data_IF_888815118652
#
_entry.id   IF_888815118652
#
_cell.length_a   1.000
_cell.length_b   1.000
_cell.length_c   1.000
_cell.angle_alpha   90.00
_cell.angle_beta   90.00
_cell.angle_gamma   90.00
#
_symmetry.space_group_name_H-M   'P 1'
#
loop_
_entity.id
_entity.type
_entity.pdbx_description
1 polymer ?
#
# COMPACT_ATOMS: atom_id res chain seq x y z
N UNK A 1 4.74 5.91 22.22
CA UNK A 1 5.13 7.19 22.00
C UNK A 1 3.98 8.03 20.85
N UNK A 2 3.34 8.63 21.12
CA UNK A 2 2.48 8.78 20.08
C UNK A 2 3.10 9.10 18.63
N UNK A 3 3.36 8.83 17.73
CA UNK A 3 3.89 9.94 16.25
C UNK A 3 2.52 10.91 15.80
N UNK A 4 1.75 10.63 15.99
CA UNK A 4 -0.01 11.93 16.43
C UNK A 4 0.67 12.97 16.84
N UNK A 5 2.10 13.38 17.14
CA UNK A 5 2.10 14.73 17.16
C UNK A 5 3.07 16.26 16.36
N UNK A 6 3.56 15.13 15.56
CA UNK A 6 3.84 15.75 14.50
C UNK A 6 3.38 16.22 12.98
N UNK A 7 2.18 15.17 13.16
CA UNK A 7 1.04 15.28 12.24
C UNK A 7 0.19 16.63 12.31
N UNK A 8 -0.08 17.31 13.10
CA UNK A 8 -0.78 18.61 13.63
C UNK A 8 -0.17 19.67 13.47
N UNK A 9 0.98 19.19 12.71
CA UNK A 9 2.09 20.84 12.98
C UNK A 9 1.66 21.10 11.39
N UNK A 10 1.53 19.78 10.73
CA UNK A 10 1.33 20.33 9.48
C UNK A 10 -0.43 20.82 9.10
N UNK A 11 -1.15 20.08 9.75
CA UNK A 11 -2.57 20.06 9.37
C UNK A 11 -3.38 21.51 10.43
N UNK A 12 -2.56 22.38 11.39
CA UNK A 12 -3.40 23.11 12.11
C UNK A 12 -3.31 24.36 11.29
N UNK A 13 -2.82 24.64 10.11
CA UNK A 13 -2.88 25.87 9.25
C UNK A 13 -3.93 26.25 7.87
N UNK A 14 -5.28 25.04 8.50
CA UNK A 14 -6.11 24.86 7.41
C UNK A 14 -7.62 25.62 8.07
N UNK A 15 -7.78 26.48 9.29
CA UNK A 15 -8.99 26.88 9.89
C UNK A 15 -8.84 28.37 10.32
N UNK A 16 -8.25 29.26 10.07
CA UNK A 16 -8.55 30.53 9.88
C UNK A 16 -8.37 31.66 9.08
N UNK A 17 -9.45 31.70 8.58
CA UNK A 17 -10.03 32.69 7.77
C UNK A 17 -11.40 33.29 7.78
N UNK A 18 -10.61 34.60 8.19
CA UNK A 18 -11.68 36.02 8.18
C UNK A 18 -10.73 37.21 7.54
N UNK A 19 -11.17 37.61 6.13
CA UNK A 19 -11.59 38.73 5.70
C UNK A 19 -10.19 39.43 4.77
N UNK A 20 -10.56 40.39 3.71
CA UNK A 20 -10.37 41.31 2.61
C UNK A 20 -8.88 41.04 1.65
N UNK A 21 -9.11 41.22 0.15
CA UNK A 21 -10.08 41.40 -0.55
C UNK A 21 -9.13 42.19 -1.73
N UNK A 22 -9.80 42.22 -3.11
CA UNK A 22 -9.06 42.81 -4.21
C UNK A 22 -8.04 43.01 -4.54
N UNK A 23 -8.43 42.24 -6.36
CA UNK A 23 -7.80 42.57 -7.47
C UNK A 23 -6.31 43.22 -7.48
N UNK A 24 -5.65 42.96 -8.76
CA UNK A 24 -5.79 43.14 -10.41
C UNK A 24 -5.15 42.35 -11.21
N UNK A 25 -5.63 41.61 -12.79
CA UNK A 25 -5.17 41.81 -13.99
C UNK A 25 -4.42 40.74 -14.16
N UNK A 26 -4.44 40.12 -15.34
CA UNK A 26 -3.44 39.43 -16.18
C UNK A 26 -3.58 40.27 -17.76
N UNK A 27 -2.47 40.72 -18.23
CA UNK A 27 -2.77 40.92 -19.73
C UNK A 27 -1.23 40.55 -20.51
N UNK A 28 -1.65 39.31 -21.09
CA UNK A 28 -0.87 39.28 -22.42
C UNK A 28 0.43 39.85 -22.28
N UNK A 29 1.64 38.44 -23.05
CA UNK A 29 2.56 38.82 -24.02
C UNK A 29 3.00 37.60 -24.96
N UNK A 30 1.94 37.41 -25.73
CA UNK A 30 2.66 36.40 -26.87
C UNK A 30 3.81 37.18 -27.37
N UNK A 31 5.27 36.56 -27.44
CA UNK A 31 6.26 36.68 -28.23
C UNK A 31 7.02 35.45 -28.34
N UNK A 32 6.80 35.32 -29.82
CA UNK A 32 7.72 34.44 -30.79
C UNK A 32 9.44 34.48 -30.34
N UNK A 33 9.70 33.47 -30.00
CA UNK A 33 10.77 32.64 -30.03
C UNK A 33 11.99 32.72 -31.00
N UNK A 34 12.91 33.76 -30.55
CA UNK A 34 14.35 33.55 -31.76
C UNK A 34 14.86 32.86 -30.94
N UNK A 35 15.16 31.78 -32.04
CA UNK A 35 16.53 30.49 -32.15
C UNK A 35 17.56 31.33 -32.52
N UNK A 36 18.62 31.40 -31.41
CA UNK A 36 19.69 31.15 -31.68
C UNK A 36 20.86 31.79 -30.46
N UNK A 37 21.93 30.68 -30.34
CA UNK A 37 23.07 31.17 -29.42
C UNK A 37 23.26 30.63 -27.85
N UNK A 38 23.76 29.66 -28.40
CA UNK A 38 23.81 28.84 -26.34
C UNK A 38 25.02 29.76 -25.43
N UNK A 39 24.24 30.03 -25.24
CA UNK A 39 24.53 30.51 -23.35
C UNK A 39 23.56 29.45 -22.80
N UNK A 40 24.66 28.74 -21.97
CA UNK A 40 23.80 27.92 -20.53
C UNK A 40 23.12 29.03 -19.81
N UNK A 41 21.65 29.30 -20.39
CA UNK A 41 20.58 30.49 -19.45
C UNK A 41 20.53 29.46 -17.88
N UNK A 42 21.77 29.94 -16.98
CA UNK A 42 21.58 29.60 -15.32
C UNK A 42 20.00 30.02 -15.23
N UNK A 43 19.95 28.36 -14.60
CA UNK A 43 18.45 27.75 -14.13
C UNK A 43 18.29 28.59 -12.73
N UNK A 44 17.20 29.62 -13.42
CA UNK A 44 16.57 30.21 -11.78
C UNK A 44 15.87 29.65 -11.40
N UNK A 45 16.23 28.82 -10.06
CA UNK A 45 15.80 27.85 -8.97
C UNK A 45 14.97 28.53 -8.22
N UNK A 46 14.25 29.46 -8.16
CA UNK A 46 13.23 29.92 -7.26
C UNK A 46 11.66 30.35 -8.46
N UNK A 47 12.67 30.43 -9.67
CA UNK A 47 10.84 30.20 -10.88
C UNK A 47 10.81 28.95 -10.88
N UNK A 48 11.94 28.07 -10.58
CA UNK A 48 11.37 26.49 -11.20
C UNK A 48 10.79 25.79 -9.97
N UNK A 49 11.53 26.01 -8.70
CA UNK A 49 10.44 26.16 -7.15
C UNK A 49 9.44 26.50 -7.77
N UNK A 50 8.55 27.09 -7.63
CA UNK A 50 7.23 28.16 -7.67
C UNK A 50 6.55 27.70 -8.78
N UNK A 51 7.17 27.04 -10.04
CA UNK A 51 6.37 26.59 -11.26
C UNK A 51 6.00 25.71 -10.66
N UNK A 52 6.56 24.84 -10.13
CA UNK A 52 6.71 22.65 -9.69
C UNK A 52 5.51 22.99 -8.38
N UNK A 53 5.32 24.01 -7.88
CA UNK A 53 4.20 23.93 -6.41
C UNK A 53 3.03 24.52 -7.19
N UNK A 54 2.86 25.20 -7.80
CA UNK A 54 1.83 26.07 -8.48
C UNK A 54 1.35 24.65 -10.01
N UNK A 55 2.16 24.48 -10.15
CA UNK A 55 2.04 22.56 -11.44
C UNK A 55 0.93 22.40 -11.38
N UNK A 56 0.16 21.74 -10.00
CA UNK A 56 -1.04 20.86 -9.24
C UNK A 56 -2.88 22.00 -9.27
N UNK A 57 -1.97 23.28 -9.71
CA UNK A 57 -3.22 24.26 -9.50
C UNK A 57 -4.24 24.51 -10.87
N UNK A 58 -5.43 24.16 -10.61
CA UNK A 58 -6.19 24.21 -11.99
C UNK A 58 -6.16 22.35 -12.34
N UNK A 59 -5.82 21.46 -12.17
CA UNK A 59 -5.74 19.97 -11.93
C UNK A 59 -7.38 19.88 -11.90
N UNK A 60 -8.38 19.83 -12.85
CA UNK A 60 -9.15 18.80 -12.62
C UNK A 60 -9.05 17.47 -12.30
N UNK A 61 -8.89 16.53 -13.18
CA UNK A 61 -8.73 14.75 -13.12
C UNK A 61 -6.88 14.70 -12.72
N UNK A 62 -6.55 13.79 -11.90
CA UNK A 62 -5.01 13.34 -11.87
C UNK A 62 -4.87 12.01 -11.38
N UNK A 63 -3.79 11.29 -11.49
CA UNK A 63 -3.37 10.16 -11.03
C UNK A 63 -1.98 10.49 -10.58
N UNK A 64 -1.05 10.56 -9.59
CA UNK A 64 0.31 10.77 -9.15
C UNK A 64 0.33 8.81 -8.31
N UNK A 65 1.74 8.41 -7.83
CA UNK A 65 2.00 7.37 -7.47
C UNK A 65 3.11 7.97 -7.13
N UNK A 66 3.61 7.82 -5.96
CA UNK A 66 4.69 8.12 -4.68
C UNK A 66 5.69 6.73 -3.73
N UNK A 67 6.64 6.32 -4.12
CA UNK A 67 7.20 6.24 -2.41
C UNK A 67 7.91 6.76 -1.82
N UNK A 68 7.27 6.80 -0.25
CA UNK A 68 7.73 7.58 0.91
C UNK A 68 8.63 6.82 1.67
N UNK A 69 9.58 6.99 2.25
CA UNK A 69 10.70 6.51 3.60
C UNK A 69 10.58 7.65 4.46
N UNK A 70 10.91 7.10 5.92
CA UNK A 70 11.44 7.26 6.70
C UNK A 70 12.67 6.66 7.05
N UNK A 71 13.26 7.60 8.01
CA UNK A 71 14.51 7.14 8.78
C UNK A 71 15.20 5.73 8.91
N UNK A 72 14.74 5.21 9.07
CA UNK A 72 14.61 3.31 9.07
C UNK A 72 14.57 2.53 8.00
N UNK A 73 14.79 3.56 6.55
CA UNK A 73 15.17 3.12 5.79
C UNK A 73 13.50 2.51 5.17
N UNK A 74 12.68 2.52 5.77
CA UNK A 74 11.38 1.69 5.02
C UNK A 74 10.49 2.79 4.42
N UNK A 75 9.75 1.84 3.40
CA UNK A 75 9.32 2.56 1.90
C UNK A 75 7.73 2.51 2.38
N UNK A 76 7.05 3.14 2.23
CA UNK A 76 5.29 3.00 2.01
C UNK A 76 5.15 3.97 0.36
N UNK A 77 4.05 2.84 -0.04
CA UNK A 77 3.54 3.15 -1.21
C UNK A 77 2.48 4.42 -1.51
N UNK A 78 2.39 5.08 -1.99
CA UNK A 78 1.07 5.63 -2.05
C UNK A 78 0.57 5.95 -3.05
N UNK A 79 -0.63 5.62 -3.38
CA UNK A 79 -1.61 6.36 -4.54
C UNK A 79 -2.45 7.08 -4.53
N UNK A 80 -2.49 8.45 -5.17
CA UNK A 80 -3.82 9.61 -5.05
C UNK A 80 -4.29 9.43 -6.64
N UNK A 81 -5.72 10.16 -6.58
CA UNK A 81 -6.24 10.16 -7.50
C UNK A 81 -7.57 10.92 -7.39
N UNK A 82 -7.68 11.44 -8.66
CA UNK A 82 -8.90 12.39 -8.09
C UNK A 82 -9.43 12.23 -9.94
N UNK A 83 -10.71 11.98 -10.28
CA UNK A 83 -11.84 11.48 -11.17
C UNK A 83 -12.93 12.47 -10.85
N UNK A 84 -12.90 13.83 -11.39
CA UNK A 84 -14.44 14.47 -10.96
C UNK A 84 -14.52 14.83 -9.36
N UNK A 85 -15.68 14.55 -8.85
CA UNK A 85 -16.15 14.54 -7.75
C UNK A 85 -15.16 13.40 -6.64
N UNK A 86 -14.89 12.17 -7.18
CA UNK A 86 -14.01 11.61 -6.63
C UNK A 86 -12.99 11.81 -6.13
N UNK A 87 -12.44 11.72 -4.84
CA UNK A 87 -10.99 11.25 -4.28
C UNK A 87 -10.77 10.56 -4.06
N UNK A 88 -9.37 9.47 -4.10
CA UNK A 88 -8.91 8.48 -4.09
C UNK A 88 -7.94 8.72 -3.61
N UNK A 89 -7.33 7.63 -1.99
CA UNK A 89 -5.64 7.46 -1.47
C UNK A 89 -5.96 6.27 -1.04
N UNK A 90 -4.93 5.77 -1.70
CA UNK A 90 -4.43 4.45 -0.99
C UNK A 90 -3.06 4.56 -0.16
N UNK A 91 -2.57 4.34 0.58
CA UNK A 91 -1.15 4.08 1.55
C UNK A 91 -1.14 2.73 1.82
N UNK A 92 -0.14 2.02 1.33
CA UNK A 92 -0.04 0.35 1.47
C UNK A 92 1.62 0.51 2.00
N UNK A 93 1.48 0.07 3.58
CA UNK A 93 2.97 -0.55 3.65
C UNK A 93 2.81 -2.37 3.78
N UNK A 94 4.11 -2.54 3.68
CA UNK A 94 4.27 -3.83 4.12
C UNK A 94 3.23 -4.57 5.12
N UNK A 95 3.18 -4.08 6.04
CA UNK A 95 1.95 -4.65 7.10
C UNK A 95 0.61 -4.92 6.73
N UNK A 96 0.49 -3.62 6.44
CA UNK A 96 -1.20 -3.49 5.66
C UNK A 96 -1.45 -2.29 4.66
N UNK A 97 -2.46 -2.23 4.11
CA UNK A 97 -3.36 -1.13 3.34
C UNK A 97 -4.21 -0.49 3.76
N UNK A 98 -4.39 0.64 3.52
CA UNK A 98 -5.14 1.90 4.16
C UNK A 98 -5.71 2.44 2.72
N UNK A 99 -6.92 2.68 2.40
CA UNK A 99 -7.67 3.08 1.61
C UNK A 99 -9.22 4.48 2.06
N UNK A 100 -8.94 5.50 1.41
CA UNK A 100 -9.63 6.50 1.70
C UNK A 100 -10.25 6.70 0.04
N UNK A 101 -12.06 6.64 -0.05
CA UNK A 101 -12.39 7.25 -1.07
C UNK A 101 -13.26 8.23 -0.24
N UNK A 102 -13.45 9.66 -0.85
CA UNK A 102 -13.73 11.06 -0.45
C UNK A 102 -14.50 11.44 -1.47
N UNK A 103 -15.36 11.81 -1.35
CA UNK A 103 -16.94 12.24 -2.16
C UNK A 103 -17.61 13.14 -1.47
N UNK A 104 -18.27 14.44 -2.26
CA UNK A 104 -18.50 15.43 -1.39
C UNK A 104 -19.54 15.37 0.11
N UNK A 105 -20.34 13.79 -0.43
CA UNK A 105 -21.16 13.61 1.21
C UNK A 105 -21.07 12.53 1.05
N UNK A 106 -20.04 11.65 0.99
CA UNK A 106 -19.40 10.39 1.94
C UNK A 106 -17.88 9.98 1.90
N UNK A 107 -17.79 9.67 2.92
CA UNK A 107 -16.54 9.03 3.37
C UNK A 107 -16.24 7.63 3.60
N UNK A 108 -15.87 7.47 2.74
CA UNK A 108 -15.48 5.43 3.15
C UNK A 108 -13.74 5.30 3.24
N UNK A 109 -14.07 4.27 4.60
CA UNK A 109 -12.48 3.78 4.63
C UNK A 109 -12.35 2.73 4.56
N UNK A 110 -11.14 2.16 3.76
CA UNK A 110 -10.79 0.78 4.02
C UNK A 110 -9.46 0.52 4.99
N UNK A 111 -9.17 -0.75 5.62
CA UNK A 111 -7.93 -1.44 6.20
C UNK A 111 -8.28 -2.34 5.53
N UNK A 112 -7.39 -2.75 4.38
CA UNK A 112 -6.24 -4.01 4.23
C UNK A 112 -5.46 -4.73 4.67
N UNK A 113 -5.59 -6.05 5.31
CA UNK A 113 -4.35 -7.13 5.70
C UNK A 113 -4.78 -8.14 5.80
N UNK A 114 -3.82 -8.67 4.78
CA UNK A 114 -3.99 -9.73 4.47
C UNK A 114 -4.90 -10.37 3.12
N UNK A 115 -5.71 -10.78 3.79
CA UNK A 115 -7.16 -11.90 2.99
C UNK A 115 -8.54 -10.60 3.65
N UNK A 116 -8.42 -9.92 4.58
CA UNK A 116 -9.50 -9.05 5.04
C UNK A 116 -8.96 -8.18 4.26
N UNK A 117 -10.31 -7.37 3.93
CA UNK A 117 -11.02 -5.77 3.72
C UNK A 117 -11.83 -5.79 4.00
N UNK A 118 -11.30 -4.73 4.78
CA UNK A 118 -13.12 -4.21 5.67
C UNK A 118 -13.36 -2.38 5.64
N UNK A 119 -14.43 -2.02 4.72
CA UNK A 119 -14.32 -0.61 4.60
C UNK A 119 -16.01 0.02 5.39
N UNK A 120 -15.66 0.45 5.54
CA UNK A 120 -16.75 1.20 6.46
C UNK A 120 -17.30 3.03 5.67
N UNK A 121 -18.31 3.35 5.87
CA UNK A 121 -19.02 4.60 5.60
C UNK A 121 -18.76 5.56 6.95
N UNK A 122 -18.20 6.96 7.03
CA UNK A 122 -17.76 7.40 8.06
C UNK A 122 -18.64 8.85 7.98
N UNK A 123 -18.70 9.16 9.16
CA UNK A 123 -19.98 10.39 9.36
C UNK A 123 -18.69 11.28 10.42
N UNK A 124 -19.32 12.85 10.47
CA UNK A 124 -18.43 13.54 11.09
C UNK A 124 -18.37 13.07 12.86
N UNK A 125 -18.79 11.95 13.72
CA UNK A 125 -19.11 11.48 14.84
C UNK A 125 -18.51 10.10 15.12
N UNK A 126 -17.64 9.66 13.45
CA UNK A 126 -17.15 8.79 13.69
C UNK A 126 -15.59 8.82 14.31
N UNK A 127 -15.45 7.44 14.85
CA UNK A 127 -13.81 7.80 15.61
C UNK A 127 -12.43 7.64 14.64
N UNK A 128 -13.17 7.31 13.38
CA UNK A 128 -12.12 7.03 12.30
C UNK A 128 -11.99 8.34 10.90
N UNK A 129 -12.70 9.35 11.60
CA UNK A 129 -12.84 10.57 10.60
C UNK A 129 -11.53 11.24 10.66
N UNK A 130 -10.82 11.59 11.52
CA UNK A 130 -9.21 11.81 11.78
C UNK A 130 -8.45 11.11 10.21
N UNK A 131 -8.23 9.32 10.73
CA UNK A 131 -7.80 8.89 9.92
C UNK A 131 -7.74 9.19 8.32
N UNK A 132 -9.21 8.98 7.91
CA UNK A 132 -9.54 9.61 6.32
C UNK A 132 -8.94 10.93 6.23
N UNK A 133 -9.31 11.73 7.14
CA UNK A 133 -8.86 13.21 7.10
C UNK A 133 -7.42 13.58 6.86
N UNK A 134 -6.53 12.27 7.77
CA UNK A 134 -4.83 12.60 7.11
C UNK A 134 -4.69 11.54 5.78
N UNK A 135 -5.57 10.58 5.28
CA UNK A 135 -5.44 10.37 3.61
C UNK A 135 -5.51 11.34 2.90
N UNK A 136 -6.58 12.27 3.08
CA UNK A 136 -6.96 13.33 2.46
C UNK A 136 -6.17 14.72 2.23
N UNK A 137 -5.46 14.34 3.47
CA UNK A 137 -4.57 14.98 2.78
C UNK A 137 -3.27 15.42 1.90
N UNK A 138 -3.31 13.82 1.33
CA UNK A 138 -2.37 13.89 0.70
C UNK A 138 -2.87 14.48 -0.88
N UNK A 139 -4.20 14.57 -0.88
CA UNK A 139 -4.72 14.97 -2.21
C UNK A 139 -4.55 16.97 -2.13
N UNK A 140 -4.40 17.49 -3.57
CA UNK A 140 -4.01 18.58 -3.91
C UNK A 140 -4.95 19.56 -3.50
N UNK A 141 -5.01 20.09 -2.42
CA UNK A 141 -5.90 21.05 -2.19
C UNK A 141 -5.59 22.30 -2.93
N UNK A 142 -6.41 22.95 -3.86
CA UNK A 142 -5.72 23.83 -4.52
C UNK A 142 -5.82 25.32 -3.75
N UNK A 143 -7.08 25.46 -2.72
CA UNK A 143 -6.92 26.54 -2.18
C UNK A 143 -5.27 26.53 -1.34
N UNK A 144 -5.39 25.05 -0.41
CA UNK A 144 -4.04 25.57 0.28
C UNK A 144 -2.87 25.81 -0.62
N UNK A 145 -2.79 25.32 -1.81
CA UNK A 145 -1.63 24.82 -2.90
C UNK A 145 -1.04 26.78 -3.49
N UNK A 146 -2.04 27.52 -3.45
CA UNK A 146 -2.51 29.01 -3.66
C UNK A 146 -1.49 30.11 -2.18
N UNK A 147 -2.05 29.44 -1.08
CA UNK A 147 -1.77 30.32 0.03
C UNK A 147 -0.24 29.57 0.02
N UNK A 148 0.08 28.54 0.12
CA UNK A 148 1.67 28.02 0.17
C UNK A 148 2.04 28.89 -0.81
N UNK A 149 2.08 28.51 -2.38
CA UNK A 149 2.59 29.54 -3.04
C UNK A 149 2.88 31.34 -2.90
N UNK A 150 1.71 32.03 -2.59
CA UNK A 150 1.80 32.83 -2.10
C UNK A 150 2.55 33.48 -0.56
N UNK A 151 2.65 32.53 0.30
CA UNK A 151 3.33 32.66 1.93
C UNK A 151 4.53 32.71 1.10
N UNK A 152 5.07 31.20 0.14
CA UNK A 152 6.48 31.17 -0.09
C UNK A 152 7.16 32.30 -1.08
N UNK A 153 6.39 33.14 -1.90
CA UNK A 153 6.85 34.55 -2.26
C UNK A 153 6.80 35.36 -1.77
N UNK A 154 6.48 35.52 -0.62
CA UNK A 154 6.58 36.47 0.67
C UNK A 154 8.20 36.31 1.14
N UNK A 155 8.14 35.19 1.60
CA UNK A 155 9.14 34.96 2.30
C UNK A 155 10.35 34.88 1.28
N UNK A 156 10.35 34.29 0.14
CA UNK A 156 11.42 34.67 -1.03
C UNK A 156 11.61 36.02 -0.83
N UNK A 157 10.59 37.00 -0.94
CA UNK A 157 10.97 38.69 -1.12
C UNK A 157 11.48 39.44 0.32
N UNK A 158 11.61 38.74 1.40
CA UNK A 158 11.89 39.08 2.68
C UNK A 158 13.07 38.02 2.55
N UNK A 159 14.15 37.65 1.94
CA UNK A 159 14.93 36.72 1.98
C UNK A 159 15.07 35.69 2.99
N UNK A 160 13.58 34.93 3.39
CA UNK A 160 13.75 34.07 4.05
C UNK A 160 13.68 32.62 3.92
N UNK A 161 13.13 32.38 2.25
CA UNK A 161 13.36 31.37 1.94
C UNK A 161 14.70 31.48 0.67
N UNK A 162 15.40 30.97 0.73
CA UNK A 162 16.56 30.97 0.36
C UNK A 162 16.93 29.36 -0.37
N UNK A 163 17.46 29.79 -1.68
CA UNK A 163 17.81 28.04 -2.71
C UNK A 163 19.56 28.57 -2.63
N UNK A 164 19.99 27.34 -2.62
CA UNK A 164 21.03 27.21 -2.95
C UNK A 164 21.50 27.16 -4.66
N UNK A 165 22.64 26.93 -4.95
CA UNK A 165 22.65 26.45 -6.40
C UNK A 165 22.15 25.45 -6.87
N UNK A 166 21.46 25.42 -8.49
CA UNK A 166 20.84 24.13 -8.31
C UNK A 166 21.44 23.26 -9.52
N UNK A 167 21.65 21.76 -9.12
CA UNK A 167 22.17 20.89 -9.87
C UNK A 167 21.38 19.94 -10.36
N UNK A 168 22.15 19.52 -11.46
CA UNK A 168 21.71 17.97 -12.22
C UNK A 168 21.56 16.95 -11.57
N UNK A 169 20.46 15.91 -11.88
CA UNK A 169 20.16 14.89 -10.89
C UNK A 169 19.22 14.09 -11.79
N UNK A 170 19.69 12.81 -11.78
CA UNK A 170 18.62 11.70 -12.62
C UNK A 170 17.77 10.70 -10.89
N UNK A 171 16.64 10.93 -11.15
CA UNK A 171 15.52 10.30 -10.56
C UNK A 171 14.92 9.16 -11.26
N UNK A 172 14.89 7.66 -10.73
CA UNK A 172 14.10 6.60 -11.71
C UNK A 172 14.09 6.73 -13.36
N UNK A 173 15.16 7.10 -13.33
CA UNK A 173 15.72 7.39 -14.99
C UNK A 173 14.89 8.81 -15.47
N UNK A 174 14.91 9.42 -14.60
CA UNK A 174 13.89 11.12 -15.61
C UNK A 174 15.54 11.94 -14.77
N UNK A 175 15.96 13.05 -16.13
CA UNK A 175 16.71 13.81 -15.74
C UNK A 175 16.07 15.18 -15.07
N UNK A 176 16.47 15.86 -13.83
CA UNK A 176 16.05 16.80 -13.03
C UNK A 176 16.65 17.43 -12.64
N UNK A 177 16.14 18.72 -12.21
CA UNK A 177 17.27 19.67 -11.70
C UNK A 177 16.61 19.62 -9.75
N UNK A 178 17.83 19.46 -9.06
CA UNK A 178 17.76 19.28 -7.88
C UNK A 178 17.95 21.01 -6.72
N UNK A 179 17.09 21.18 -6.76
CA UNK A 179 16.95 22.67 -5.72
C UNK A 179 16.90 22.20 -4.54
N UNK A 180 17.92 22.92 -3.44
CA UNK A 180 17.94 22.62 -2.56
C UNK A 180 18.03 24.03 -1.85
N UNK A 181 17.05 23.79 -0.44
CA UNK A 181 16.59 25.40 -0.09
C UNK A 181 16.43 24.97 1.85
N UNK A 182 16.21 26.44 1.76
CA UNK A 182 16.09 26.55 3.45
C UNK A 182 14.93 27.60 4.07
N UNK A 183 14.70 27.50 5.15
CA UNK A 183 13.67 28.42 5.31
C UNK A 183 13.97 29.24 7.04
N UNK A 184 14.40 30.51 6.71
CA UNK A 184 14.70 30.92 7.99
C UNK A 184 13.68 31.90 8.33
N UNK A 185 12.79 32.01 9.29
CA UNK A 185 12.00 32.58 9.88
C UNK A 185 12.47 33.89 10.95
N UNK A 186 13.57 33.79 11.04
CA UNK A 186 14.44 34.54 12.14
C UNK A 186 14.96 36.12 11.75
N UNK A 187 15.23 35.96 10.33
CA UNK A 187 15.24 37.79 9.85
C UNK A 187 14.11 38.28 10.01
N UNK A 188 12.74 37.98 10.26
CA UNK A 188 11.45 38.19 9.63
C UNK A 188 10.95 39.26 10.31
N UNK A 189 10.32 40.14 10.64
CA UNK A 189 9.82 41.12 11.63
C UNK A 189 8.48 40.63 12.23
N UNK A 190 8.15 40.76 13.01
CA UNK A 190 6.74 40.80 13.44
C UNK A 190 5.62 40.87 13.22
N UNK A 191 5.37 42.13 11.93
CA UNK A 191 5.00 42.89 11.27
C UNK A 191 4.67 41.35 10.12
N UNK A 192 5.95 41.39 9.36
CA UNK A 192 5.72 40.49 8.16
C UNK A 192 5.19 38.74 8.53
N UNK A 193 5.78 38.56 9.71
CA UNK A 193 5.33 37.38 10.59
C UNK A 193 3.82 37.16 10.70
N UNK A 194 2.81 38.63 10.79
CA UNK A 194 1.69 38.79 11.03
C UNK A 194 0.83 38.76 9.54
N UNK A 195 1.59 39.30 8.88
CA UNK A 195 1.22 39.39 7.57
C UNK A 195 0.82 38.36 6.51
N UNK A 196 2.04 36.91 7.14
CA UNK A 196 1.73 35.70 6.58
C UNK A 196 0.65 34.98 7.41
N UNK A 197 -0.22 35.27 8.17
CA UNK A 197 -0.62 35.24 9.47
C UNK A 197 0.09 33.44 10.20
N UNK A 198 1.00 34.15 10.55
CA UNK A 198 2.38 33.25 11.58
C UNK A 198 2.31 34.43 12.95
N UNK A 199 2.50 33.73 13.98
CA UNK A 199 2.73 33.95 15.35
C UNK A 199 4.11 34.14 15.44
N UNK A 200 4.84 34.51 16.26
CA UNK A 200 6.24 34.17 16.80
C UNK A 200 6.90 32.99 17.65
N UNK A 201 5.36 32.67 18.37
CA UNK A 201 5.43 31.21 19.41
C UNK A 201 4.88 29.93 18.06
N UNK A 202 4.38 30.09 16.62
CA UNK A 202 4.17 29.21 15.99
C UNK A 202 5.56 28.22 16.09
N UNK A 203 5.11 26.67 16.02
CA UNK A 203 5.83 25.47 16.09
C UNK A 203 6.91 25.71 14.64
N UNK A 204 6.07 26.78 14.04
CA UNK A 204 6.96 26.54 12.52
C UNK A 204 8.11 27.73 12.71
N UNK A 205 7.65 28.80 13.24
CA UNK A 205 8.63 29.49 12.83
C UNK A 205 9.65 29.27 14.43
N UNK A 206 9.13 28.58 14.89
CA UNK A 206 10.40 28.44 16.51
C UNK A 206 11.06 27.12 16.11
N UNK A 207 11.14 26.43 14.88
CA UNK A 207 11.76 25.31 14.30
C UNK A 207 12.59 25.34 13.17
N UNK A 208 11.85 26.63 12.40
CA UNK A 208 12.51 26.11 10.83
C UNK A 208 14.26 26.40 10.36
N UNK A 209 14.89 26.78 11.47
CA UNK A 209 16.38 26.02 11.46
C UNK A 209 16.80 25.28 11.17
N UNK A 210 16.08 23.91 11.67
CA UNK A 210 16.32 22.77 12.04
C UNK A 210 15.62 22.18 10.60
N UNK A 211 15.12 22.78 9.49
CA UNK A 211 15.19 22.08 8.21
C UNK A 211 15.58 22.43 7.12
N UNK A 212 16.13 21.45 6.39
CA UNK A 212 16.25 21.44 5.05
C UNK A 212 15.82 20.77 3.87
N UNK A 213 15.70 21.29 3.01
CA UNK A 213 14.54 20.68 1.58
C UNK A 213 15.00 20.69 0.60
N UNK A 214 15.07 19.88 -0.03
CA UNK A 214 15.50 19.14 -1.60
C UNK A 214 14.41 19.12 -2.35
N UNK A 215 14.64 19.29 -3.51
CA UNK A 215 13.46 18.64 -4.14
C UNK A 215 14.02 18.84 -5.93
N UNK A 216 13.65 17.32 -6.19
CA UNK A 216 13.70 16.92 -8.35
C UNK A 216 13.04 17.56 -8.80
N UNK A 217 13.34 18.64 -9.60
CA UNK A 217 11.71 19.22 -10.49
C UNK A 217 12.25 19.09 -12.42
N UNK A 218 11.71 18.71 -12.66
CA UNK A 218 11.69 18.80 -14.18
C UNK A 218 11.50 20.34 -15.10
N UNK A 219 12.75 20.85 -15.44
CA UNK A 219 12.46 21.78 -16.17
C UNK A 219 11.92 22.36 -17.18
N UNK A 220 11.02 21.35 -17.67
CA UNK A 220 10.24 21.09 -18.93
C UNK A 220 8.62 20.98 -18.92
N UNK A 221 8.27 20.20 -18.03
CA UNK A 221 7.16 20.10 -17.46
C UNK A 221 6.75 20.01 -15.91
N UNK A 222 7.54 20.81 -15.28
CA UNK A 222 7.49 21.21 -13.84
C UNK A 222 7.00 20.13 -12.69
N UNK A 223 7.08 18.97 -13.16
CA UNK A 223 7.00 17.84 -12.20
C UNK A 223 8.38 17.60 -10.91
N UNK A 224 7.57 16.96 -10.02
CA UNK A 224 8.57 16.86 -8.83
C UNK A 224 8.95 15.45 -8.85
N UNK A 225 10.17 14.85 -9.00
CA UNK A 225 10.43 13.68 -9.01
C UNK A 225 10.49 13.10 -7.88
N UNK A 226 11.41 14.25 -6.62
CA UNK A 226 12.00 13.33 -5.66
C UNK A 226 11.98 14.67 -4.68
N UNK A 227 11.51 14.62 -3.42
CA UNK A 227 11.33 15.89 -2.20
C UNK A 227 12.12 14.89 -0.95
N UNK A 228 12.66 15.61 -0.31
CA UNK A 228 13.69 14.98 0.69
C UNK A 228 13.37 16.81 1.88
N UNK A 229 13.39 16.30 2.76
CA UNK A 229 12.88 17.04 4.22
C UNK A 229 13.64 16.63 5.12
N UNK A 230 15.11 17.28 5.30
CA UNK A 230 15.89 16.62 6.31
C UNK A 230 15.23 17.55 7.48
N UNK A 231 15.25 17.29 8.64
CA UNK A 231 15.11 17.86 10.05
C UNK A 231 15.79 17.28 11.74
N UNK A 232 16.08 18.66 12.33
CA UNK A 232 16.06 18.07 14.00
C UNK A 232 14.48 17.44 14.92
N UNK A 233 14.43 16.65 15.44
CA UNK A 233 13.52 16.77 16.18
C UNK A 233 13.85 16.36 17.51
N UNK A 234 13.35 17.04 18.75
CA UNK A 234 14.23 16.27 19.98
C UNK A 234 15.60 16.05 20.31
N UNK A 235 16.75 16.63 19.30
CA UNK A 235 17.76 16.67 19.18
C UNK A 235 18.62 15.13 18.26
N UNK A 236 17.27 14.62 18.00
CA UNK A 236 17.68 13.47 17.02
C UNK A 236 17.54 13.94 15.28
N UNK A 237 18.55 13.69 14.14
CA UNK A 237 18.23 13.83 13.09
C UNK A 237 17.31 12.93 12.20
N UNK A 238 16.37 13.83 11.79
CA UNK A 238 15.59 12.66 11.17
C UNK A 238 15.41 13.13 9.21
N UNK A 239 14.84 12.51 8.33
CA UNK A 239 14.79 12.47 7.11
C UNK A 239 13.82 11.83 6.30
N UNK A 240 12.73 12.39 5.70
CA UNK A 240 11.57 12.22 5.36
C UNK A 240 11.88 12.22 3.35
N UNK A 241 11.70 11.44 2.62
CA UNK A 241 11.84 10.98 1.28
C UNK A 241 10.55 10.58 0.86
N UNK A 242 10.55 10.98 -0.40
CA UNK A 242 9.38 10.62 -1.37
C UNK A 242 9.70 11.11 -2.48
N UNK A 243 9.60 9.79 -3.57
CA UNK A 243 9.77 9.60 -4.89
C UNK A 243 8.63 9.24 -5.38
N UNK A 244 8.12 10.33 -6.57
CA UNK A 244 7.46 9.86 -7.77
C UNK A 244 7.97 9.22 -8.57
N UNK A 245 6.71 8.06 -8.67
CA UNK A 245 7.13 6.72 -9.86
C UNK A 245 6.23 7.18 -10.95
N UNK A 246 4.95 8.03 -10.71
CA UNK A 246 4.24 8.19 -11.96
C UNK A 246 3.61 9.49 -11.14
N UNK A 247 2.90 10.46 -12.48
CA UNK A 247 2.08 11.24 -12.47
C UNK A 247 1.40 11.46 -14.26
N UNK A 248 0.06 11.58 -13.64
CA UNK A 248 -0.43 12.46 -14.83
C UNK A 248 -1.56 12.89 -14.61
N UNK A 249 -1.58 14.13 -15.59
CA UNK A 249 -2.95 15.12 -15.50
C UNK A 249 -3.70 14.99 -16.47
N UNK A 250 -5.15 15.04 -15.83
CA UNK A 250 -6.02 15.30 -16.89
C UNK A 250 -6.53 13.57 -16.97
N UNK A 251 -6.16 12.98 -16.11
CA UNK A 251 -6.94 11.96 -16.31
C UNK A 251 -6.73 10.97 -14.87
N UNK A 252 -7.93 10.64 -14.51
CA UNK A 252 -8.50 9.74 -12.99
C UNK A 252 -8.29 8.43 -13.11
N UNK A 253 -8.09 8.12 -11.97
CA UNK A 253 -8.17 6.60 -12.02
C UNK A 253 -9.93 5.68 -12.17
N UNK A 254 -10.45 4.99 -12.37
CA UNK A 254 -11.55 4.35 -12.32
C UNK A 254 -11.49 3.69 -11.19
N UNK A 255 -12.16 4.23 -10.02
CA UNK A 255 -11.96 3.12 -9.09
C UNK A 255 -13.43 2.72 -8.69
N UNK A 256 -13.99 1.84 -8.28
CA UNK A 256 -14.88 1.31 -7.92
C UNK A 256 -14.79 1.67 -6.13
N UNK A 257 -16.13 2.47 -5.99
CA UNK A 257 -16.27 2.63 -4.75
C UNK A 257 -17.12 1.41 -4.14
N UNK A 258 -16.52 1.01 -2.70
CA UNK A 258 -17.16 -0.26 -2.04
C UNK A 258 -18.55 -0.18 -1.53
N UNK A 259 -19.26 -1.21 -2.10
CA UNK A 259 -20.34 -1.04 -1.82
C UNK A 259 -20.89 -1.94 -0.07
N UNK A 260 -20.04 -3.19 -0.29
CA UNK A 260 -20.46 -3.75 0.92
C UNK A 260 -19.19 -3.38 2.11
N UNK A 261 -20.50 -2.48 3.29
CA UNK A 261 -19.71 -2.04 4.41
C UNK A 261 -19.74 -2.66 5.20
N UNK A 262 -19.27 -2.95 6.18
CA UNK A 262 -18.83 -3.40 7.54
C UNK A 262 -19.54 -2.07 8.84
N UNK A 263 -19.74 -2.43 10.46
CA UNK A 263 -19.68 -1.86 11.27
C UNK A 263 -18.67 -1.13 11.78
N UNK A 264 -18.56 -0.03 12.47
CA UNK A 264 -17.18 0.78 12.60
C UNK A 264 -16.63 -0.40 13.82
N UNK A 265 -17.10 -1.28 14.82
CA UNK A 265 -16.58 -1.75 15.56
C UNK A 265 -15.86 -2.86 14.61
N UNK A 266 -16.18 -3.29 13.51
CA UNK A 266 -15.33 -4.35 13.04
C UNK A 266 -14.13 -3.98 12.18
N UNK A 267 -13.75 -2.36 11.87
CA UNK A 267 -13.01 -1.91 11.41
C UNK A 267 -11.92 -1.51 12.75
N UNK A 268 -12.71 -1.15 13.30
CA UNK A 268 -11.90 -1.25 15.31
C UNK A 268 -11.25 -2.23 15.78
N UNK A 269 -11.74 -3.71 15.43
CA UNK A 269 -10.75 -4.49 15.95
C UNK A 269 -9.94 -5.17 14.89
N UNK A 270 -10.02 -4.39 13.73
CA UNK A 270 -9.36 -5.19 12.41
C UNK A 270 -8.18 -4.00 12.46
N UNK A 271 -8.01 -2.79 12.82
CA UNK A 271 -7.24 -1.97 13.04
C UNK A 271 -6.23 -1.81 14.56
N UNK A 272 -6.61 -2.60 15.21
CA UNK A 272 -6.46 -2.66 16.79
C UNK A 272 -5.34 -4.10 16.38
N UNK A 273 -5.72 -5.06 15.81
CA UNK A 273 -4.80 -5.88 15.58
C UNK A 273 -3.69 -5.65 14.39
N UNK A 274 -3.92 -4.99 13.29
CA UNK A 274 -3.18 -4.63 12.02
C UNK A 274 -1.91 -3.76 12.98
N UNK A 275 -2.74 -2.67 13.60
CA UNK A 275 -1.68 -1.77 14.39
C UNK A 275 -0.50 -2.47 15.41
N UNK A 276 -0.78 -3.35 16.28
CA UNK A 276 -0.08 -3.88 17.24
C UNK A 276 1.02 -4.95 16.15
N UNK A 277 0.45 -5.48 15.16
CA UNK A 277 1.20 -6.33 14.19
C UNK A 277 2.26 -4.92 13.74
N UNK A 278 1.67 -3.79 12.98
CA UNK A 278 2.31 -2.92 12.18
C UNK A 278 3.63 -2.69 13.08
N UNK A 279 3.28 -2.72 14.70
CA UNK A 279 4.41 -2.05 15.95
C UNK A 279 5.28 -3.24 16.21
N UNK A 280 5.62 -4.68 16.10
CA UNK A 280 6.29 -5.29 15.89
C UNK A 280 7.20 -5.63 14.92
N UNK A 281 6.42 -5.68 13.23
CA UNK A 281 7.19 -5.19 12.35
C UNK A 281 8.59 -4.31 11.98
N UNK A 282 7.41 -2.93 12.56
CA UNK A 282 8.48 -1.78 12.58
C UNK A 282 9.77 -2.18 14.23
N UNK A 283 9.54 -2.70 14.93
CA UNK A 283 10.54 -3.12 15.70
C UNK A 283 11.69 -3.94 15.53
N UNK A 284 11.48 -4.70 13.92
CA UNK A 284 12.65 -5.37 13.61
C UNK A 284 13.55 -3.99 12.53
N UNK A 285 13.19 -3.13 12.69
CA UNK A 285 13.60 -2.49 11.72
C UNK A 285 14.85 -1.34 12.03
N UNK A 286 16.00 -1.48 11.62
CA UNK A 286 16.99 -0.59 11.81
C UNK A 286 17.51 -1.28 13.17
N UNK A 287 17.83 -2.78 12.86
CA UNK A 287 18.34 -3.92 14.19
C UNK A 287 19.67 -4.51 13.34
N UNK A 288 20.68 -4.58 13.79
CA UNK A 288 21.05 -5.84 13.57
C UNK A 288 20.90 -7.39 13.65
N UNK A 289 20.48 -8.28 12.32
CA UNK A 289 19.71 -9.12 12.22
C UNK A 289 17.89 -8.43 12.05
N UNK A 290 17.73 -7.77 11.27
CA UNK A 290 16.41 -7.11 10.84
C UNK A 290 15.80 -8.27 9.77
N UNK A 291 16.96 -8.83 8.20
CA UNK A 291 15.96 -10.08 7.82
C UNK A 291 15.76 -10.98 8.75
N UNK A 292 16.77 -11.42 9.58
CA UNK A 292 15.46 -12.75 10.46
C UNK A 292 14.24 -12.43 11.10
N UNK A 293 14.65 -10.84 11.66
CA UNK A 293 13.23 -10.44 12.78
C UNK A 293 12.03 -10.45 11.81
N UNK A 294 12.40 -10.23 10.67
CA UNK A 294 11.35 -9.55 9.55
C UNK A 294 10.54 -11.20 8.97
N UNK A 295 11.24 -11.69 8.89
CA UNK A 295 11.18 -13.27 8.36
C UNK A 295 10.48 -14.13 9.66
N UNK A 296 11.12 -13.68 11.24
CA UNK A 296 10.09 -14.57 12.42
C UNK A 296 8.71 -13.53 12.30
N UNK A 297 8.47 -12.35 11.83
CA UNK A 297 7.22 -11.78 11.98
C UNK A 297 6.44 -12.61 10.55
N UNK A 298 6.94 -12.94 9.62
CA UNK A 298 6.06 -12.77 8.52
C UNK A 298 5.73 -14.02 8.75
N UNK A 299 6.14 -15.42 9.11
CA UNK A 299 6.13 -16.89 8.96
C UNK A 299 5.08 -16.54 10.47
N UNK A 300 5.24 -15.84 11.43
CA UNK A 300 4.24 -15.73 12.51
C UNK A 300 2.53 -14.92 12.26
N UNK A 301 2.30 -14.28 11.32
CA UNK A 301 1.48 -13.76 10.62
C UNK A 301 0.93 -14.33 9.19
N UNK A 302 2.27 -15.76 8.79
CA UNK A 302 1.71 -16.27 7.68
C UNK A 302 1.48 -15.37 6.28
N UNK A 303 2.56 -14.32 6.48
CA UNK A 303 2.86 -12.93 5.20
C UNK A 303 4.18 -13.36 4.80
N UNK A 304 3.43 -14.09 3.57
CA UNK A 304 4.93 -14.28 2.38
C UNK A 304 4.98 -12.67 1.83
N UNK A 305 4.38 -12.21 1.73
CA UNK A 305 4.78 -10.94 1.07
C UNK A 305 5.60 -9.64 2.17
N UNK A 306 5.96 -9.78 2.98
CA UNK A 306 6.60 -9.27 4.28
C UNK A 306 8.59 -10.20 3.55
N UNK A 307 8.51 -11.31 3.39
CA UNK A 307 9.70 -11.66 2.94
C UNK A 307 10.32 -11.18 1.75
N UNK A 308 9.91 -10.37 0.88
CA UNK A 308 10.34 -9.55 0.22
C UNK A 308 11.10 -8.32 0.70
N UNK A 309 11.39 -7.90 1.68
CA UNK A 309 12.15 -6.99 2.95
C UNK A 309 13.27 -7.66 3.62
N UNK A 310 13.30 -8.91 3.21
CA UNK A 310 14.51 -9.49 3.72
C UNK A 310 15.62 -9.67 2.11
N UNK A 311 16.70 -10.16 2.95
CA UNK A 311 17.53 -10.80 1.62
C UNK A 311 18.48 -11.88 2.56
N UNK A 312 19.17 -12.26 3.44
CA UNK A 312 19.55 -12.89 3.46
C UNK A 312 18.81 -14.55 3.81
N UNK A 313 17.95 -14.12 4.64
CA UNK A 313 16.67 -14.75 5.23
C UNK A 313 15.46 -15.18 3.98
N UNK A 314 15.55 -14.61 3.41
CA UNK A 314 14.48 -14.46 2.07
C UNK A 314 13.65 -15.90 1.44
N UNK A 315 14.70 -16.73 1.38
CA UNK A 315 14.58 -18.45 0.96
C UNK A 315 13.58 -19.03 2.29
N UNK A 316 14.11 -19.09 3.07
CA UNK A 316 13.63 -19.10 4.15
C UNK A 316 12.34 -18.74 4.92
N UNK A 317 12.10 -17.55 4.88
CA UNK A 317 10.96 -16.83 4.95
C UNK A 317 9.98 -17.42 4.10
N UNK A 318 10.12 -17.02 2.58
CA UNK A 318 9.21 -17.71 1.43
C UNK A 318 8.24 -19.09 1.83
N UNK A 319 9.51 -19.92 2.13
CA UNK A 319 9.38 -21.18 2.39
C UNK A 319 8.47 -21.40 3.71
N UNK A 320 8.64 -20.75 4.84
CA UNK A 320 7.62 -21.28 5.89
C UNK A 320 6.36 -20.01 6.12
N UNK A 321 6.92 -18.69 5.80
CA UNK A 321 5.88 -18.06 6.00
C UNK A 321 4.43 -18.47 4.54
N UNK A 322 5.15 -19.14 3.55
CA UNK A 322 4.09 -19.58 2.51
C UNK A 322 3.57 -20.83 2.39
N UNK A 323 4.48 -21.88 3.63
CA UNK A 323 3.76 -23.04 4.14
C UNK A 323 2.58 -22.76 4.96
N UNK A 324 2.47 -21.68 5.88
CA UNK A 324 1.86 -21.47 6.75
C UNK A 324 0.43 -20.75 6.52
N UNK A 325 0.66 -19.68 5.01
CA UNK A 325 -0.15 -19.32 4.42
C UNK A 325 -0.87 -20.05 3.52
N UNK A 326 -0.42 -21.31 3.43
CA UNK A 326 -0.82 -22.10 2.68
C UNK A 326 -1.26 -21.88 0.91
N UNK A 327 0.17 -21.10 0.62
CA UNK A 327 -0.15 -20.16 -0.47
C UNK A 327 1.65 -20.41 -1.61
N UNK A 328 1.21 -22.13 -2.07
CA UNK A 328 2.24 -22.30 -3.39
C UNK A 328 2.74 -21.07 -3.93
N UNK A 329 2.62 -19.87 -4.80
CA UNK A 329 3.18 -19.32 -5.26
C UNK A 329 4.22 -18.45 -4.52
N UNK A 330 4.40 -18.63 -3.21
CA UNK A 330 5.65 -18.35 -1.99
C UNK A 330 7.07 -19.26 -3.03
N UNK A 331 6.73 -20.67 -3.80
CA UNK A 331 8.03 -21.21 -4.26
C UNK A 331 8.43 -20.41 -5.30
N UNK A 332 7.42 -19.96 -5.86
CA UNK A 332 8.34 -18.72 -7.07
C UNK A 332 9.43 -17.54 -6.80
N UNK A 333 9.33 -17.27 -5.45
CA UNK A 333 10.36 -16.55 -5.02
C UNK A 333 11.34 -17.12 -4.32
N UNK A 334 11.30 -18.28 -4.22
CA UNK A 334 12.76 -19.00 -3.87
C UNK A 334 13.43 -19.26 -4.62
N UNK A 335 15.26 -19.22 -4.02
CA UNK A 335 16.15 -19.54 -5.09
C UNK A 335 16.12 -20.66 -5.72
N UNK A 336 16.41 -21.01 -6.96
CA UNK A 336 16.06 -22.44 -7.85
C UNK A 336 17.11 -23.27 -7.25
N UNK A 337 17.82 -23.40 -6.17
CA UNK A 337 18.33 -24.12 -4.92
C UNK A 337 16.99 -25.24 -4.18
N UNK A 338 16.34 -23.97 -3.75
CA UNK A 338 15.53 -24.57 -2.62
C UNK A 338 14.00 -24.42 -3.31
N UNK A 339 13.33 -24.48 -4.31
CA UNK A 339 12.59 -24.25 -5.04
C UNK A 339 11.59 -25.78 -5.40
N UNK A 340 12.57 -26.79 -5.63
CA UNK A 340 11.98 -28.18 -5.81
C UNK A 340 11.80 -28.82 -4.18
N UNK A 341 12.35 -28.47 -3.22
CA UNK A 341 12.45 -28.64 -1.83
C UNK A 341 10.89 -27.74 -0.93
N UNK A 342 10.96 -26.80 -1.57
CA UNK A 342 8.94 -25.76 -1.48
C UNK A 342 8.65 -26.36 -1.70
N UNK A 343 7.84 -26.69 -2.75
CA UNK A 343 7.02 -27.61 -3.84
C UNK A 343 6.76 -29.23 -3.04
N UNK A 344 7.85 -29.62 -2.45
CA UNK A 344 7.99 -30.92 -2.27
C UNK A 344 7.18 -30.70 -0.30
N UNK A 345 7.79 -29.71 0.17
CA UNK A 345 7.09 -29.35 1.86
C UNK A 345 4.93 -29.19 1.47
N UNK A 346 5.23 -28.39 0.40
CA UNK A 346 3.68 -28.23 0.10
C UNK A 346 2.88 -29.47 -0.52
N UNK A 347 3.86 -30.24 -1.25
CA UNK A 347 2.80 -31.53 -1.35
C UNK A 347 2.65 -32.53 -0.19
N UNK A 348 3.76 -32.63 0.83
CA UNK A 348 3.30 -33.39 2.06
C UNK A 348 2.94 -32.54 2.82
N UNK A 349 2.62 -31.25 2.96
CA UNK A 349 1.86 -30.65 3.64
C UNK A 349 0.20 -30.34 3.07
N UNK A 350 0.06 -30.05 1.89
CA UNK A 350 -1.50 -30.61 1.55
C UNK A 350 -2.08 -31.82 0.96
N UNK A 351 -1.28 -32.71 0.92
CA UNK A 351 -1.61 -34.05 0.91
C UNK A 351 -1.77 -34.01 -0.94
N UNK A 352 -1.28 -33.14 -1.29
CA UNK A 352 -1.72 -32.57 -3.07
C UNK A 352 -0.45 -32.88 -3.84
N UNK A 353 -0.31 -34.04 -5.02
CA UNK A 353 1.31 -34.83 -5.87
C UNK A 353 0.80 -33.67 -6.90
N UNK A 354 -0.02 -32.75 -6.89
CA UNK A 354 0.19 -32.09 -8.42
C UNK A 354 1.61 -30.97 -8.25
N UNK A 355 1.79 -30.80 -6.85
CA UNK A 355 2.59 -30.31 -7.29
C UNK A 355 3.71 -30.47 -7.01
N UNK A 356 4.26 -32.07 -6.87
CA UNK A 356 5.32 -32.56 -7.32
C UNK A 356 5.20 -32.53 -9.07
N UNK A 357 4.56 -32.52 -9.60
CA UNK A 357 4.21 -31.83 -11.28
C UNK A 357 5.32 -31.00 -11.68
N UNK A 358 5.40 -29.40 -10.44
CA UNK A 358 6.26 -28.36 -10.47
C UNK A 358 7.32 -28.92 -9.93
N UNK A 359 7.60 -29.88 -9.79
CA UNK A 359 9.24 -30.04 -9.04
C UNK A 359 10.17 -30.49 -10.81
N UNK A 360 11.55 -29.50 -11.04
CA UNK A 360 12.42 -29.32 -12.21
C UNK A 360 13.01 -30.74 -12.14
N UNK A 361 13.60 -31.07 -10.30
CA UNK A 361 14.66 -32.00 -10.70
C UNK A 361 13.97 -33.07 -10.61
N UNK A 362 14.38 -34.24 -11.75
CA UNK A 362 13.62 -35.48 -11.92
C UNK A 362 13.71 -36.58 -10.32
N UNK A 363 14.70 -36.46 -9.80
CA UNK A 363 15.20 -37.30 -8.67
C UNK A 363 13.86 -36.92 -7.59
N UNK A 364 14.18 -35.66 -7.15
CA UNK A 364 13.01 -35.04 -6.58
C UNK A 364 11.59 -35.09 -6.56
N UNK A 365 11.64 -34.81 -8.11
CA UNK A 365 9.80 -35.56 -8.32
C UNK A 365 9.71 -36.91 -8.04
N UNK A 366 10.45 -37.38 -8.49
CA UNK A 366 10.49 -39.38 -8.27
C UNK A 366 9.89 -39.42 -6.51
N UNK A 367 10.77 -38.79 -5.78
CA UNK A 367 10.82 -38.56 -4.61
C UNK A 367 9.54 -38.09 -3.74
N UNK A 368 9.09 -37.04 -4.21
CA UNK A 368 7.53 -36.18 -4.05
C UNK A 368 6.45 -37.70 -4.43
N UNK A 369 6.58 -37.92 -5.53
CA UNK A 369 5.38 -38.90 -5.83
C UNK A 369 5.55 -40.23 -4.95
N UNK A 370 6.61 -40.79 -4.78
CA UNK A 370 6.77 -41.77 -4.10
C UNK A 370 6.40 -41.60 -2.52
N UNK A 371 6.82 -40.33 -1.78
CA UNK A 371 6.08 -39.82 -0.66
C UNK A 371 4.96 -39.86 -0.35
N UNK A 372 4.23 -39.83 -1.46
CA UNK A 372 2.60 -39.57 -1.38
C UNK A 372 2.21 -40.95 -1.21
N UNK A 373 2.68 -42.02 -2.07
CA UNK A 373 2.26 -43.67 -2.38
C UNK A 373 2.22 -43.98 -0.82
N UNK A 374 3.40 -43.65 0.52
CA UNK A 374 3.65 -44.07 1.44
C UNK A 374 2.86 -42.90 2.41
N UNK A 375 2.50 -42.15 2.29
CA UNK A 375 2.00 -41.44 3.28
C UNK A 375 -0.13 -42.08 3.47
N UNK A 376 -0.23 -42.26 4.54
CA UNK A 376 -1.63 -42.75 4.44
C UNK A 376 -2.98 -42.30 4.36
N UNK A 377 -2.62 -41.89 3.18
CA UNK A 377 -4.08 -41.34 2.27
C UNK A 377 -5.22 -42.41 2.41
N UNK A 378 -6.24 -41.88 2.77
CA UNK A 378 -7.30 -43.00 2.74
C UNK A 378 -7.82 -43.92 1.82
N UNK A 379 -7.08 -43.47 0.73
CA UNK A 379 -6.95 -44.01 -0.50
C UNK A 379 -5.88 -44.13 -1.11
N UNK A 380 -5.45 -45.01 -2.00
CA UNK A 380 -4.58 -45.14 -3.53
C UNK A 380 -4.95 -45.09 -4.86
N UNK A 381 -6.37 -45.66 -4.88
CA UNK A 381 -7.24 -45.68 -5.77
C UNK A 381 -8.86 -45.81 -5.89
N UNK A 382 -9.58 -45.37 -6.84
CA UNK A 382 -11.18 -45.11 -6.39
C UNK A 382 -11.55 -46.34 -6.10
N UNK A 383 -11.06 -47.45 -6.36
CA UNK A 383 -11.24 -48.74 -5.56
C UNK A 383 -12.01 -48.87 -4.03
N UNK A 384 -10.35 -48.20 -3.40
CA UNK A 384 -10.66 -47.63 -1.79
C UNK A 384 -11.45 -47.13 -1.59
N UNK A 385 -12.24 -46.81 -2.12
CA UNK A 385 -13.34 -45.49 -1.63
C UNK A 385 -14.68 -46.55 -1.64
N UNK A 386 -15.79 -45.66 -0.92
CA UNK A 386 -17.26 -46.78 -0.80
C UNK A 386 -17.76 -45.37 -0.78
N UNK A 387 -18.94 -46.06 -1.13
CA UNK A 387 -20.53 -44.72 -0.41
C UNK A 387 -20.75 -45.33 0.63
N UNK A 388 -20.71 -44.57 1.36
CA UNK A 388 -21.35 -45.07 2.75
C UNK A 388 -22.73 -44.33 3.53
N UNK A 389 -23.29 -44.34 4.45
CA UNK A 389 -24.44 -43.73 5.01
C UNK A 389 -25.08 -43.91 4.49
N UNK A 390 -26.42 -43.57 5.65
CA UNK A 390 -28.24 -44.43 5.05
C UNK A 390 -28.58 -43.76 3.95
N UNK A 391 -28.25 -42.59 3.59
CA UNK A 391 -28.39 -42.14 2.33
C UNK A 391 -27.25 -42.12 0.61
N UNK A 392 -26.23 -43.09 1.34
CA UNK A 392 -25.01 -42.89 0.41
C UNK A 392 -24.67 -41.44 0.18
N UNK A 393 -24.72 -40.45 1.32
CA UNK A 393 -24.26 -39.22 1.14
C UNK A 393 -22.72 -39.11 1.64
N UNK A 394 -21.76 -39.89 2.23
CA UNK A 394 -20.51 -40.02 2.47
C UNK A 394 -19.72 -40.93 1.62
N UNK A 395 -18.60 -40.40 1.52
CA UNK A 395 -17.83 -41.48 0.53
C UNK A 395 -16.20 -41.32 1.68
N UNK A 396 -16.01 -42.53 1.70
CA UNK A 396 -15.23 -42.70 2.89
C UNK A 396 -14.03 -43.86 2.37
N UNK A 397 -13.13 -43.78 2.96
CA UNK A 397 -12.37 -45.33 2.93
C UNK A 397 -13.45 -46.70 2.88
N UNK A 398 -12.80 -47.17 1.91
CA UNK A 398 -13.49 -48.91 1.50
C UNK A 398 -13.68 -49.32 3.63
N UNK A 399 -12.44 -49.35 4.32
CA UNK A 399 -12.16 -49.97 5.04
C UNK A 399 -13.30 -48.77 6.65
N UNK A 400 -14.21 -48.18 6.16
CA UNK A 400 -15.11 -47.66 6.91
C UNK A 400 -16.58 -47.51 6.42
N UNK A 401 -17.08 -48.05 5.65
CA UNK A 401 -17.64 -48.54 4.81
C UNK A 401 -19.37 -48.58 5.93
N UNK A 402 -18.71 -48.84 7.09
CA UNK A 402 -19.92 -49.10 8.33
C UNK A 402 -20.34 -48.23 8.98
N UNK A 403 -19.47 -47.06 8.42
CA UNK A 403 -20.00 -46.16 9.10
C UNK A 403 -21.67 -45.38 8.90
N UNK A 404 -22.36 -45.23 9.86
CA UNK A 404 -24.11 -45.03 9.85
C UNK A 404 -23.75 -43.25 10.13
N UNK A 405 -24.84 -42.88 9.66
CA UNK A 405 -25.36 -41.51 9.64
C UNK A 405 -26.88 -41.15 10.61
N UNK A 406 -27.05 -40.25 10.67
CA UNK A 406 -28.21 -40.09 10.99
C UNK A 406 -28.94 -39.89 9.47
N UNK A 407 -30.62 -40.92 8.96
CA UNK A 407 -31.26 -41.23 8.18
C UNK A 407 -31.76 -39.84 7.47
N UNK A 408 -31.41 -38.52 7.74
CA UNK A 408 -31.79 -37.73 7.45
C UNK A 408 -32.08 -37.19 6.15
N UNK A 409 -32.53 -36.73 5.02
CA UNK A 409 -32.51 -36.54 3.73
C UNK A 409 -32.63 -35.79 3.18
N UNK A 410 -31.55 -34.75 2.72
CA UNK A 410 -31.39 -33.71 2.46
C UNK A 410 -31.90 -33.01 0.61
N UNK A 411 -32.37 -32.89 -0.10
CA UNK A 411 -32.47 -32.72 -1.43
C UNK A 411 -31.18 -32.71 -2.38
N UNK A 412 -29.79 -31.76 -1.30
CA UNK A 412 -28.45 -31.75 -1.93
C UNK A 412 -28.08 -33.23 -2.37
N UNK A 413 -29.16 -34.26 -1.72
CA UNK A 413 -27.91 -35.92 -1.71
C UNK A 413 -28.73 -36.31 -3.23
N UNK A 414 -29.61 -35.74 -3.56
CA UNK A 414 -30.06 -36.36 -4.73
C UNK A 414 -28.74 -35.89 -5.86
N UNK A 415 -28.00 -34.78 -5.77
CA UNK A 415 -27.21 -34.31 -6.52
C UNK A 415 -26.26 -35.48 -6.99
N UNK A 416 -25.80 -36.61 -5.45
CA UNK A 416 -25.09 -37.44 -5.53
C UNK A 416 -24.71 -38.53 -6.40
N UNK A 417 -25.67 -38.64 -7.54
CA UNK A 417 -26.22 -39.38 -8.66
C UNK A 417 -25.01 -38.94 -9.60
N UNK A 418 -24.91 -37.36 -9.91
CA UNK A 418 -24.14 -37.33 -10.76
C UNK A 418 -22.56 -36.50 -10.46
N UNK A 419 -22.20 -37.10 -9.77
CA UNK A 419 -20.69 -37.54 -9.44
C UNK A 419 -20.34 -39.15 -8.89
N UNK A 420 -19.33 -39.51 -8.66
CA UNK A 420 -18.81 -40.55 -8.64
C UNK A 420 -17.92 -40.62 -7.04
N UNK A 421 -17.82 -41.46 -6.00
CA UNK A 421 -17.16 -41.35 -4.91
C UNK A 421 -15.62 -42.21 -5.01
N UNK A 422 -14.59 -41.14 -5.20
CA UNK A 422 -13.60 -41.94 -5.45
C UNK A 422 -12.32 -40.91 -4.75
N UNK A 423 -11.13 -41.72 -5.28
CA UNK A 423 -9.66 -41.11 -4.61
C UNK A 423 -9.28 -40.13 -5.06
N UNK A 424 -9.64 -38.93 -4.57
CA UNK A 424 -8.82 -37.37 -4.78
C UNK A 424 -8.01 -37.47 -3.91
N UNK A 425 -6.88 -36.98 -4.74
CA UNK A 425 -5.47 -36.68 -3.77
C UNK A 425 -5.31 -36.73 -2.73
N UNK A 426 -5.64 -38.85 -2.93
CA UNK A 426 -5.46 -39.46 -1.44
C UNK A 426 -6.70 -39.41 -0.62
N UNK A 427 -7.46 -38.99 -0.88
CA UNK A 427 -8.66 -39.01 0.15
C UNK A 427 -9.80 -39.17 -0.41
N UNK A 428 -10.69 -40.30 0.64
CA UNK A 428 -12.19 -40.59 -0.36
C UNK A 428 -12.99 -39.43 -0.35
N UNK A 429 -13.30 -38.86 -1.37
CA UNK A 429 -13.87 -37.39 -2.07
C UNK A 429 -15.18 -37.76 -3.21
N UNK A 430 -16.21 -36.65 -3.22
CA UNK A 430 -17.04 -36.98 -4.33
C UNK A 430 -16.35 -35.45 -5.51
N UNK A 431 -16.07 -36.23 -6.45
CA UNK A 431 -15.75 -35.83 -7.60
C UNK A 431 -16.35 -34.66 -8.07
N UNK A 432 -15.68 -33.72 -8.28
CA UNK A 432 -16.32 -32.10 -8.48
C UNK A 432 -16.81 -31.70 -10.07
N UNK A 433 -17.83 -32.92 -10.18
CA UNK A 433 -18.43 -32.22 -11.95
C UNK A 433 -18.82 -31.54 -11.96
N UNK A 434 -19.17 -30.97 -13.59
CA UNK A 434 -19.98 -30.04 -13.82
C UNK A 434 -21.71 -29.84 -13.41
N UNK A 435 -21.83 -31.21 -13.66
CA UNK A 435 -23.41 -31.80 -13.79
C UNK A 435 -23.44 -31.95 -12.05
N UNK A 436 -22.45 -31.99 -11.30
CA UNK A 436 -22.99 -31.92 -9.58
C UNK A 436 -22.67 -30.93 -8.88
N UNK A 437 -22.06 -30.07 -9.58
CA UNK A 437 -21.65 -28.73 -8.80
C UNK A 437 -22.94 -27.92 -9.48
N UNK A 438 -22.87 -27.66 -10.80
CA UNK A 438 -24.76 -27.15 -10.88
C UNK A 438 -26.17 -27.65 -10.45
N UNK A 439 -26.37 -29.09 -10.09
CA UNK A 439 -27.24 -29.84 -9.45
C UNK A 439 -27.25 -28.86 -8.01
N UNK A 440 -26.01 -29.03 -7.20
CA UNK A 440 -26.02 -28.18 -5.77
C UNK A 440 -26.60 -27.17 -6.10
N UNK A 441 -26.24 -25.82 -6.99
CA UNK A 441 -26.32 -24.57 -7.07
C UNK A 441 -27.78 -24.06 -7.42
N UNK A 442 -28.99 -25.55 -7.71
CA UNK A 442 -29.97 -25.41 -8.14
C UNK A 442 -30.94 -25.82 -7.03
N UNK A 443 -30.63 -26.49 -5.88
CA UNK A 443 -30.90 -26.76 -4.21
C UNK A 443 -30.75 -26.07 -3.19
N UNK A 444 -29.73 -25.23 -3.41
CA UNK A 444 -29.08 -23.79 -2.39
C UNK A 444 -30.05 -22.64 -2.27
N UNK A 445 -31.33 -22.43 -3.55
CA UNK A 445 -31.91 -21.62 -3.84
C UNK A 445 -33.09 -21.21 -3.84
#
# INVERSE_FOLDING_TARGET
MDKNILYPIISVIVVILVAAGIYIAAEALGGTKPHDGGGETAINASELYFRAIEKPIGAGDYIYSYRESYENGYWMDVTVSRKGDLQYVEKRDPAYGRQAYLQPNSTILCIKHLNDNICVSLNSTSRFISYAGDLGRMLYDQEALRQMSEMNRKLHSHGALVFEEASEKTVNGHECVELNYSIDYSGLTVAQLNDMGLSVNSPLVLRSKQYNYSMCVDPESYEMYEKRIDFVDLGQYRMIRSETSTITWGTGMDVTVPTQLSSEDDLYGLYANVKQEADEYYACLGQNGSDRCIAEVAIGWKDPVLCEETQAEKDFCFLNAGLGAEDPSACDKVSASIKDTCYIEFANKMKNTSFCGLIINATMKQQCLALNMTGTGECGRDADCVRAGCSSQLCLPASQSDTITTCEYVPEFACLAQTTCGCVDGRCSWRQTPEYLNCLNQTMG
#
